data_IF_055685683283
#
_entry.id   IF_055685683283
#
_cell.length_a   1.000
_cell.length_b   1.000
_cell.length_c   1.000
_cell.angle_alpha   90.00
_cell.angle_beta   90.00
_cell.angle_gamma   90.00
#
_symmetry.space_group_name_H-M   'P 1'
#
loop_
_entity.id
_entity.type
_entity.pdbx_description
1 polymer ?
#
# COMPACT_ATOMS: atom_id res chain seq x y z
N UNK A 1 25.80 -23.85 -14.76
CA UNK A 1 25.71 -22.56 -13.76
C UNK A 1 25.16 -21.29 -14.07
N UNK A 2 24.02 -21.13 -13.55
CA UNK A 2 23.10 -19.37 -13.71
C UNK A 2 24.62 -18.81 -13.16
N UNK A 3 24.91 -17.90 -14.00
CA UNK A 3 25.90 -16.53 -13.67
C UNK A 3 25.04 -15.87 -12.48
N UNK A 4 25.87 -16.37 -11.09
CA UNK A 4 25.78 -15.17 -9.47
C UNK A 4 26.21 -13.71 -10.24
N UNK A 5 24.88 -13.13 -10.22
CA UNK A 5 25.10 -11.34 -10.42
C UNK A 5 26.01 -11.23 -9.82
N UNK A 6 27.26 -10.95 -9.69
CA UNK A 6 28.02 -9.70 -8.53
C UNK A 6 27.34 -9.08 -8.10
N UNK A 7 27.23 -8.85 -6.66
CA UNK A 7 26.91 -7.95 -5.84
C UNK A 7 27.21 -6.80 -6.19
N UNK A 8 27.31 -6.02 -7.20
CA UNK A 8 27.93 -4.25 -7.20
C UNK A 8 26.97 -4.02 -6.70
N UNK A 9 27.21 -2.71 -5.95
CA UNK A 9 26.39 -1.69 -4.81
C UNK A 9 25.19 -0.98 -5.72
N UNK A 10 24.53 -1.58 -5.71
CA UNK A 10 22.88 -1.15 -6.48
C UNK A 10 22.05 -2.33 -5.79
N UNK A 11 21.16 -2.11 -4.87
CA UNK A 11 20.23 -2.57 -4.04
C UNK A 11 19.30 -3.88 -4.41
N UNK A 12 19.02 -4.97 -3.29
CA UNK A 12 18.44 -6.13 -3.56
C UNK A 12 17.28 -5.62 -4.07
N UNK A 13 16.69 -6.38 -4.87
CA UNK A 13 15.18 -6.63 -5.52
C UNK A 13 14.84 -6.94 -4.66
N UNK A 14 13.22 -6.38 -3.97
CA UNK A 14 12.39 -7.08 -3.09
C UNK A 14 11.34 -7.31 -3.92
N UNK A 15 10.49 -8.43 -3.48
CA UNK A 15 9.18 -8.79 -4.02
C UNK A 15 8.29 -8.26 -2.57
N UNK A 16 7.02 -7.74 -3.18
CA UNK A 16 6.19 -6.71 -2.62
C UNK A 16 4.89 -8.02 -3.03
N UNK A 17 4.23 -8.25 -1.89
CA UNK A 17 2.64 -8.33 -2.01
C UNK A 17 2.16 -7.18 -1.64
N UNK A 18 1.46 -6.21 -2.63
CA UNK A 18 0.38 -5.36 -1.95
C UNK A 18 -1.05 -6.09 -1.97
N UNK A 19 -1.42 -6.40 -0.68
CA UNK A 19 -2.89 -7.46 -0.51
C UNK A 19 -3.84 -5.92 -0.31
N UNK A 20 -5.16 -6.84 -0.76
CA UNK A 20 -5.60 -5.45 -0.32
C UNK A 20 -5.93 -5.69 1.32
N UNK A 21 -5.85 -6.13 2.25
CA UNK A 21 -6.05 -6.33 3.60
C UNK A 21 -4.74 -6.08 4.56
N UNK A 22 -3.84 -7.06 3.87
CA UNK A 22 -2.78 -6.96 4.25
C UNK A 22 -1.69 -6.83 3.03
N UNK A 23 -0.66 -6.62 3.25
CA UNK A 23 0.78 -6.74 2.50
C UNK A 23 2.40 -7.26 3.05
N UNK A 24 2.80 -7.68 2.14
CA UNK A 24 4.28 -8.17 2.57
C UNK A 24 5.13 -8.07 1.71
N UNK A 25 6.58 -8.22 2.24
CA UNK A 25 7.91 -7.64 2.00
C UNK A 25 8.85 -8.69 1.87
N UNK A 26 9.55 -9.84 0.97
CA UNK A 26 10.04 -10.03 0.60
C UNK A 26 11.10 -10.04 0.01
N UNK A 27 12.73 -10.79 0.41
CA UNK A 27 13.76 -10.52 -0.46
C UNK A 27 14.23 -11.71 -1.03
N UNK A 28 14.53 -12.28 -1.79
CA UNK A 28 15.89 -13.33 -2.44
C UNK A 28 16.97 -13.73 -2.34
N UNK A 29 17.79 -13.56 -1.12
CA UNK A 29 19.15 -13.96 -0.54
C UNK A 29 19.47 -15.36 -0.39
N UNK A 30 20.94 -15.80 -0.58
CA UNK A 30 21.67 -16.81 0.44
C UNK A 30 20.97 -18.25 -0.54
N UNK A 31 20.27 -17.90 -1.53
CA UNK A 31 19.77 -19.16 -2.37
C UNK A 31 18.52 -19.66 -2.16
N UNK A 32 17.73 -18.88 -0.97
CA UNK A 32 16.34 -19.04 -0.79
C UNK A 32 15.54 -17.53 -0.82
N UNK A 33 14.59 -17.74 -0.17
CA UNK A 33 13.26 -16.22 0.01
C UNK A 33 13.23 -16.53 1.22
N UNK A 34 13.64 -15.05 1.89
CA UNK A 34 13.35 -14.45 3.08
C UNK A 34 12.32 -13.67 3.20
N UNK A 35 10.69 -13.47 3.91
CA UNK A 35 10.07 -12.80 4.57
C UNK A 35 10.44 -12.09 5.61
N UNK A 36 10.26 -10.66 5.34
CA UNK A 36 11.11 -9.33 6.11
C UNK A 36 9.75 -9.50 7.03
N UNK A 37 10.29 -9.32 8.02
CA UNK A 37 9.26 -8.91 9.35
C UNK A 37 9.22 -7.33 9.10
N UNK A 38 8.13 -6.80 9.93
CA UNK A 38 7.87 -5.37 10.32
C UNK A 38 8.52 -4.71 11.59
N UNK A 39 8.39 -3.87 12.15
CA UNK A 39 9.38 -3.30 13.02
C UNK A 39 8.27 -3.90 14.68
N UNK A 40 6.98 -4.23 14.45
CA UNK A 40 6.83 -5.26 15.24
C UNK A 40 6.93 -6.74 15.42
N UNK A 41 7.80 -7.21 14.67
CA UNK A 41 8.23 -8.69 14.03
C UNK A 41 7.26 -9.43 13.40
N UNK A 42 6.11 -8.73 13.04
CA UNK A 42 4.99 -9.19 11.86
C UNK A 42 5.39 -9.62 10.50
N UNK A 43 5.24 -10.62 9.76
CA UNK A 43 5.77 -10.94 8.76
C UNK A 43 4.86 -10.45 7.28
N UNK A 44 3.72 -9.97 8.35
CA UNK A 44 2.48 -9.13 7.19
C UNK A 44 2.14 -7.67 7.90
N UNK A 45 1.85 -6.81 6.91
CA UNK A 45 1.92 -5.42 7.45
C UNK A 45 0.05 -5.35 6.91
N UNK A 46 -0.50 -4.65 7.73
CA UNK A 46 -1.61 -4.22 7.44
C UNK A 46 -1.64 -3.04 6.21
N UNK A 47 -2.63 -3.64 5.23
CA UNK A 47 -2.68 -2.28 4.22
C UNK A 47 -4.05 -0.98 4.37
N UNK A 48 -3.84 -0.45 6.02
CA UNK A 48 -4.30 0.57 6.35
C UNK A 48 -3.29 1.83 6.21
N UNK A 49 -3.92 3.09 6.47
CA UNK A 49 -3.65 4.52 5.94
C UNK A 49 -4.17 5.33 7.08
N UNK A 50 -3.94 5.80 8.01
CA UNK A 50 -4.67 7.06 8.98
C UNK A 50 -3.86 8.01 9.02
N UNK A 51 -4.29 9.12 8.96
CA UNK A 51 -4.38 10.51 8.43
C UNK A 51 -4.84 11.07 9.49
N UNK A 52 -3.45 11.99 10.64
CA UNK A 52 -3.88 12.73 11.65
C UNK A 52 -3.27 14.02 11.56
N UNK A 53 -3.45 14.95 12.53
CA UNK A 53 -2.86 15.94 12.46
C UNK A 53 -1.31 16.29 12.26
N UNK A 54 -0.42 15.58 12.77
CA UNK A 54 0.68 14.99 13.11
C UNK A 54 1.28 14.24 11.74
N UNK A 55 0.46 13.89 10.82
CA UNK A 55 1.35 13.48 9.35
C UNK A 55 0.57 11.63 9.48
N UNK A 56 1.01 10.87 8.13
CA UNK A 56 0.19 9.71 8.21
C UNK A 56 1.15 8.63 8.97
N UNK A 57 -0.12 7.65 9.24
CA UNK A 57 0.38 6.38 9.93
C UNK A 57 0.40 5.44 8.88
N UNK A 58 0.77 4.10 8.92
CA UNK A 58 0.89 2.95 7.41
C UNK A 58 0.60 2.06 8.55
N UNK A 59 0.12 0.83 8.60
CA UNK A 59 0.22 -0.31 8.62
C UNK A 59 -0.69 -1.09 10.27
N UNK A 60 0.36 -1.33 10.84
CA UNK A 60 0.04 -1.65 12.66
C UNK A 60 -0.95 -0.53 13.02
N UNK A 61 0.35 0.63 13.09
CA UNK A 61 0.16 2.12 13.67
C UNK A 61 -1.11 2.72 12.74
N UNK A 62 -1.94 2.39 11.66
CA UNK A 62 -2.58 3.20 11.52
C UNK A 62 -3.75 2.28 11.63
N UNK A 63 -3.76 0.64 12.05
CA UNK A 63 -4.99 0.30 12.45
C UNK A 63 -5.57 0.64 13.85
N UNK A 64 -4.86 0.67 14.61
CA UNK A 64 -4.90 0.86 16.14
C UNK A 64 -5.85 2.25 16.44
N UNK A 65 -5.64 3.04 15.33
CA UNK A 65 -6.42 4.57 14.89
C UNK A 65 -7.96 3.98 14.39
N UNK A 66 -8.01 3.20 13.73
CA UNK A 66 -9.18 2.55 13.10
C UNK A 66 -10.69 3.08 13.69
N UNK A 67 -10.64 2.63 15.37
CA UNK A 67 -11.49 2.76 16.14
C UNK A 67 -11.86 4.24 16.77
N UNK A 68 -10.84 5.18 16.64
CA UNK A 68 -10.42 6.46 16.90
C UNK A 68 -10.66 7.28 15.91
N UNK A 69 -10.64 7.26 14.94
CA UNK A 69 -10.81 8.03 13.75
C UNK A 69 -11.31 7.44 12.28
N UNK A 70 -12.50 6.57 12.57
CA UNK A 70 -12.64 5.75 11.49
C UNK A 70 -13.05 6.61 9.81
N UNK A 71 -13.35 7.63 10.17
CA UNK A 71 -13.48 8.80 8.49
C UNK A 71 -12.34 8.78 7.86
N UNK A 72 -11.25 9.10 8.86
CA UNK A 72 -9.37 9.32 8.61
C UNK A 72 -8.59 8.19 8.45
N UNK A 73 -9.36 7.00 8.32
CA UNK A 73 -8.43 5.64 8.10
C UNK A 73 -8.66 4.84 7.02
N UNK A 74 -7.91 4.49 5.88
CA UNK A 74 -8.15 4.09 5.22
C UNK A 74 -8.07 2.94 4.56
N UNK A 75 -8.89 1.80 4.26
CA UNK A 75 -8.32 0.34 4.09
C UNK A 75 -8.89 -0.09 2.86
N UNK A 76 -8.32 -1.22 2.06
CA UNK A 76 -9.22 -1.76 1.21
C UNK A 76 -8.99 -0.48 -0.34
N UNK A 77 -8.28 0.05 -0.36
CA UNK A 77 -7.83 1.13 -0.86
C UNK A 77 -7.81 -0.06 -2.60
N UNK A 78 -7.08 -0.95 -2.26
CA UNK A 78 -7.05 -2.03 -3.88
C UNK A 78 -8.46 -2.26 -4.75
N UNK A 79 -9.64 -2.37 -3.77
CA UNK A 79 -10.76 -2.25 -4.08
C UNK A 79 -10.86 -0.93 -4.90
N UNK A 80 -10.67 -0.03 -5.10
CA UNK A 80 -10.78 1.49 -5.71
C UNK A 80 -9.63 1.86 -6.98
N UNK A 81 -8.90 1.14 -6.63
CA UNK A 81 -7.62 1.50 -7.40
C UNK A 81 -7.75 1.16 -9.02
N UNK A 82 -7.56 2.33 -10.25
CA UNK A 82 -8.10 2.39 -11.45
C UNK A 82 -9.14 1.87 -11.42
N UNK A 83 -9.96 2.11 -10.94
CA UNK A 83 -11.81 1.98 -10.47
C UNK A 83 -12.62 3.24 -11.33
N UNK A 84 -13.52 3.39 -12.24
CA UNK A 84 -14.65 4.91 -12.10
C UNK A 84 -15.14 5.16 -11.02
N UNK A 85 -15.57 6.16 -10.31
CA UNK A 85 -16.44 6.73 -8.73
C UNK A 85 -17.48 6.03 -9.08
N UNK A 86 -18.14 5.96 -10.33
CA UNK A 86 -19.47 5.34 -11.08
C UNK A 86 -19.85 4.03 -11.22
N UNK A 87 -18.61 3.27 -10.73
CA UNK A 87 -19.00 1.56 -10.62
C UNK A 87 -19.72 0.76 -9.69
N UNK A 88 -20.43 0.04 -10.02
CA UNK A 88 -21.33 -0.28 -8.95
C UNK A 88 -20.66 -1.04 -7.68
N UNK A 89 -19.61 -1.70 -8.35
CA UNK A 89 -18.88 -2.75 -6.99
C UNK A 89 -18.42 -1.06 -6.11
N UNK A 90 -17.94 -0.15 -6.55
CA UNK A 90 -17.32 1.09 -6.22
C UNK A 90 -18.47 1.72 -5.31
N UNK A 91 -19.59 2.05 -5.68
CA UNK A 91 -20.84 2.57 -5.21
C UNK A 91 -21.20 1.57 -3.74
N UNK A 92 -20.91 0.25 -4.23
CA UNK A 92 -21.89 -1.02 -2.86
C UNK A 92 -20.40 -0.58 -1.75
N UNK A 93 -19.06 -0.71 -2.19
CA UNK A 93 -17.81 -0.65 -1.19
C UNK A 93 -18.23 0.89 -0.50
N UNK A 94 -18.22 1.80 -1.15
CA UNK A 94 -18.39 3.32 -0.64
C UNK A 94 -19.40 3.33 0.39
N UNK A 95 -20.48 2.77 -0.09
CA UNK A 95 -21.54 2.71 0.97
C UNK A 95 -21.37 2.10 2.43
N UNK A 96 -20.25 1.32 2.61
CA UNK A 96 -20.20 0.28 3.71
C UNK A 96 -19.00 0.98 4.19
N UNK A 97 -17.61 1.82 3.99
CA UNK A 97 -16.75 2.30 4.53
C UNK A 97 -17.27 3.62 5.26
N UNK A 98 -16.29 4.02 6.17
CA UNK A 98 -16.59 5.11 7.11
C UNK A 98 -15.96 6.06 6.76
N UNK A 99 -14.73 6.19 6.24
CA UNK A 99 -14.22 7.08 5.20
C UNK A 99 -14.71 7.72 3.95
N UNK A 100 -15.05 8.89 3.57
CA UNK A 100 -15.88 9.02 2.06
C UNK A 100 -15.20 8.67 0.86
N UNK A 101 -15.58 8.11 0.09
CA UNK A 101 -14.79 7.99 -1.03
C UNK A 101 -15.75 8.89 -2.54
N UNK A 102 -15.12 9.72 -2.90
CA UNK A 102 -15.47 11.01 -3.74
C UNK A 102 -15.13 10.92 -5.81
N UNK A 103 -15.77 11.35 -6.28
CA UNK A 103 -14.81 11.64 -7.50
C UNK A 103 -14.22 12.56 -8.06
N UNK A 104 -12.59 12.15 -8.63
CA UNK A 104 -11.70 12.79 -9.10
C UNK A 104 -11.18 12.62 -10.47
N UNK A 105 -11.70 13.27 -11.42
CA UNK A 105 -11.53 13.48 -12.20
C UNK A 105 -12.28 11.91 -13.40
N UNK A 106 -13.23 11.83 -12.59
CA UNK A 106 -14.12 10.35 -12.78
C UNK A 106 -13.38 9.16 -11.92
N UNK A 107 -12.60 9.27 -11.53
CA UNK A 107 -11.93 8.20 -10.83
C UNK A 107 -12.50 8.06 -9.40
N UNK A 108 -12.60 6.84 -8.94
CA UNK A 108 -12.81 6.76 -7.12
C UNK A 108 -11.38 7.31 -6.45
N UNK A 109 -11.44 8.16 -5.83
CA UNK A 109 -10.68 8.79 -5.10
C UNK A 109 -11.26 8.99 -3.12
N UNK A 110 -10.28 9.41 -2.42
CA UNK A 110 -10.95 9.18 -1.04
C UNK A 110 -10.82 10.32 -0.53
N UNK A 111 -11.61 11.15 0.59
CA UNK A 111 -11.43 12.45 0.56
C UNK A 111 -11.35 12.32 2.33
N UNK A 112 -10.33 12.97 3.00
CA UNK A 112 -10.14 12.67 4.74
C UNK A 112 -9.46 14.35 4.85
N UNK A 113 -9.74 14.38 6.11
CA UNK A 113 -9.89 15.52 6.65
C UNK A 113 -8.61 15.93 7.62
N UNK A 114 -7.39 16.70 7.21
CA UNK A 114 -5.99 16.78 7.53
C UNK A 114 -6.27 18.49 8.33
N UNK A 115 -5.81 18.60 9.46
CA UNK A 115 -5.73 19.98 10.41
C UNK A 115 -6.87 20.99 10.41
N UNK A 116 -8.24 20.14 10.18
CA UNK A 116 -9.85 20.68 9.74
C UNK A 116 -9.77 21.41 8.45
N UNK A 117 -8.90 20.72 7.37
CA UNK A 117 -8.97 20.73 5.44
C UNK A 117 -8.94 19.73 5.02
N UNK A 118 -10.48 19.91 4.07
CA UNK A 118 -10.59 18.47 2.90
C UNK A 118 -8.90 18.43 2.52
N UNK A 119 -8.83 16.92 2.21
CA UNK A 119 -7.73 16.46 1.15
C UNK A 119 -8.50 15.01 0.54
N UNK A 120 -8.13 15.05 -0.67
CA UNK A 120 -8.06 14.05 -1.83
C UNK A 120 -7.47 13.36 -2.18
N UNK A 121 -7.14 12.20 -2.02
CA UNK A 121 -5.99 11.22 -2.48
C UNK A 121 -6.61 10.19 -3.52
N UNK A 122 -6.04 9.93 -4.87
CA UNK A 122 -6.40 8.87 -5.27
C UNK A 122 -5.94 7.57 -4.61
N UNK A 123 -6.94 6.06 -4.85
CA UNK A 123 -6.30 4.89 -4.31
C UNK A 123 -5.27 4.44 -5.05
N UNK A 124 -4.53 4.93 -5.98
CA UNK A 124 -2.79 4.64 -6.37
C UNK A 124 -2.27 5.37 -5.35
N UNK A 125 -2.40 6.80 -4.63
CA UNK A 125 -1.48 7.43 -3.77
C UNK A 125 -1.82 6.54 -2.45
N UNK A 126 -2.87 6.13 -1.64
CA UNK A 126 -3.15 5.39 -0.68
C UNK A 126 -2.63 4.18 -0.30
N UNK A 127 -2.42 3.46 -1.99
CA UNK A 127 -1.13 2.21 -2.27
C UNK A 127 0.12 2.82 -2.08
N UNK A 128 0.60 3.71 -2.40
CA UNK A 128 2.11 4.35 -2.72
C UNK A 128 2.34 4.39 -1.58
N UNK A 129 1.63 4.60 -0.28
CA UNK A 129 1.92 5.07 1.32
C UNK A 129 2.00 3.71 1.98
N UNK A 130 0.97 2.31 1.43
CA UNK A 130 1.23 1.12 1.39
C UNK A 130 2.77 0.82 1.05
N UNK A 131 2.64 0.80 0.04
CA UNK A 131 4.30 0.62 -0.66
C UNK A 131 5.59 1.31 -0.04
N UNK A 132 5.45 2.63 0.38
CA UNK A 132 6.68 3.45 1.22
C UNK A 132 6.78 2.24 2.20
N UNK A 133 5.87 1.81 3.01
CA UNK A 133 6.10 1.14 4.33
C UNK A 133 6.77 -0.12 4.15
N UNK A 134 6.74 -0.83 2.93
CA UNK A 134 7.48 -2.08 2.94
C UNK A 134 8.48 -1.99 2.46
N UNK A 135 8.97 -0.50 1.74
CA UNK A 135 9.95 -0.18 1.56
C UNK A 135 11.30 0.03 2.26
N UNK A 136 10.24 0.80 3.56
CA UNK A 136 10.81 1.51 4.62
C UNK A 136 11.14 0.19 5.57
N UNK A 137 10.32 -1.08 5.85
CA UNK A 137 10.94 -2.14 6.30
C UNK A 137 12.09 -2.80 5.81
N UNK A 138 12.00 -3.40 4.24
CA UNK A 138 12.85 -4.11 4.09
C UNK A 138 14.24 -3.19 3.66
N UNK A 139 14.41 -1.92 3.47
CA UNK A 139 15.48 -0.90 3.84
C UNK A 139 16.36 -1.00 5.59
N UNK A 140 15.41 -1.35 6.30
CA UNK A 140 15.52 -1.16 7.78
C UNK A 140 16.38 -2.40 7.70
N UNK A 141 15.24 -3.48 7.23
CA UNK A 141 16.18 -4.98 7.34
C UNK A 141 17.51 -5.60 7.00
N UNK A 142 17.71 -4.69 5.58
CA UNK A 142 18.79 -5.02 4.56
C UNK A 142 19.91 -3.90 4.90
N UNK A 143 19.50 -2.80 5.75
CA UNK A 143 20.54 -1.69 6.10
C UNK A 143 20.91 -0.62 5.28
N UNK A 144 20.33 -1.14 4.08
CA UNK A 144 20.52 -0.53 3.09
C UNK A 144 19.32 -0.01 1.71
N UNK A 145 19.40 1.07 0.96
CA UNK A 145 18.61 1.57 0.26
C UNK A 145 17.44 0.52 -0.95
N UNK A 146 16.56 0.35 -0.66
CA UNK A 146 15.82 -0.21 -1.73
C UNK A 146 15.18 0.73 -2.89
N UNK A 147 15.72 0.40 -3.97
CA UNK A 147 15.44 0.60 -5.43
C UNK A 147 14.86 0.65 -6.08
N UNK A 148 14.45 -0.80 -6.36
CA UNK A 148 13.93 -2.17 -6.79
C UNK A 148 12.79 -2.70 -6.32
N UNK A 149 11.55 -2.76 -6.92
CA UNK A 149 10.81 -4.28 -6.54
C UNK A 149 9.71 -4.70 -7.39
N UNK A 150 9.62 -5.74 -7.06
CA UNK A 150 8.14 -6.34 -8.29
C UNK A 150 7.20 -6.89 -7.13
N UNK A 151 6.08 -5.44 -7.79
CA UNK A 151 4.56 -5.72 -6.90
C UNK A 151 3.69 -6.78 -7.50
N UNK A 152 3.19 -7.45 -6.50
CA UNK A 152 2.22 -7.90 -7.06
C UNK A 152 0.74 -7.45 -7.91
N UNK A 153 -0.05 -8.14 -8.56
CA UNK A 153 -1.48 -7.51 -8.95
C UNK A 153 -2.78 -8.70 -9.14
N UNK A 154 -3.72 -8.73 -8.49
CA UNK A 154 -4.35 -9.87 -9.08
C UNK A 154 -4.75 -10.11 -10.27
N UNK A 155 -4.72 -11.55 -10.54
CA UNK A 155 -4.77 -12.07 -12.16
C UNK A 155 -6.11 -11.06 -12.91
N UNK A 156 -6.84 -10.71 -12.22
CA UNK A 156 -8.18 -10.40 -13.05
C UNK A 156 -7.83 -8.74 -12.76
N UNK A 157 -7.02 -8.12 -12.78
CA UNK A 157 -6.64 -6.53 -12.88
C UNK A 157 -6.70 -6.50 -14.42
N UNK A 158 -7.19 -5.54 -14.63
CA UNK A 158 -7.57 -4.86 -16.46
C UNK A 158 -6.15 -3.86 -16.69
N UNK A 159 -5.78 -3.62 -17.56
CA UNK A 159 -4.81 -2.36 -17.88
C UNK A 159 -4.70 -1.19 -16.92
N UNK A 160 -5.68 -0.80 -16.78
CA UNK A 160 -5.98 0.61 -16.10
C UNK A 160 -5.58 0.33 -14.38
N UNK A 161 -6.09 -0.69 -14.05
CA UNK A 161 -5.60 -1.50 -12.70
C UNK A 161 -4.10 -1.63 -12.47
N UNK A 162 -3.37 -2.10 -13.05
CA UNK A 162 -2.18 -2.85 -13.68
C UNK A 162 -1.54 -1.38 -13.67
N UNK A 163 -1.53 -0.51 -14.37
CA UNK A 163 -0.72 0.80 -14.23
C UNK A 163 -1.07 1.86 -13.29
N UNK A 164 -2.08 1.51 -12.53
CA UNK A 164 -2.24 2.09 -11.62
C UNK A 164 -1.47 2.05 -10.32
N UNK A 165 -0.97 0.49 -10.40
CA UNK A 165 -0.56 0.42 -9.24
C UNK A 165 1.04 0.24 -9.11
N UNK A 166 1.77 0.43 -10.68
CA UNK A 166 2.70 0.29 -11.25
C UNK A 166 3.48 1.79 -11.17
#
# INVERSE_FOLDING_TARGET
ARPRLAAGAGGEIVGIDLGTTYSCVGVYREGGVEIIPNEFGHRVTPSVVAFTDDGTLTGDAARVQASLRPENTVYDAKRLIGRSFSDVDVQSDAATFPFKVVSSGGKAAVEVTVGGTAKVFEAAEISALVLQKMKQTAENFLGAPVTQAVVTVPAYFNDAQRQATK
#
